data_IF_785857915533
#
_entry.id   IF_785857915533
#
_cell.length_a   1.000
_cell.length_b   1.000
_cell.length_c   1.000
_cell.angle_alpha   90.00
_cell.angle_beta   90.00
_cell.angle_gamma   90.00
#
_symmetry.space_group_name_H-M   'P 1'
#
loop_
_entity.id
_entity.type
_entity.pdbx_description
1 polymer ?
#
# COMPACT_ATOMS: atom_id res chain seq x y z
N UNK A 1 -2.55 13.82 -3.66
CA UNK A 1 -1.79 14.19 -5.15
C UNK A 1 -0.53 14.80 -4.82
N UNK A 2 0.78 13.99 -4.50
CA UNK A 2 1.56 14.23 -4.53
C UNK A 2 2.03 14.51 -5.99
N UNK A 3 2.83 16.13 -5.82
CA UNK A 3 3.00 16.13 -6.84
C UNK A 3 4.79 15.75 -7.54
N UNK A 4 4.64 15.39 -8.89
CA UNK A 4 5.95 14.59 -9.30
C UNK A 4 7.32 15.43 -9.01
N UNK A 5 7.15 16.67 -8.60
CA UNK A 5 8.28 17.62 -8.09
C UNK A 5 8.87 17.18 -6.55
N UNK A 6 8.08 16.80 -5.84
CA UNK A 6 8.55 15.91 -4.82
C UNK A 6 9.42 14.48 -4.86
N UNK A 7 8.87 13.90 -6.00
CA UNK A 7 9.33 12.65 -6.55
C UNK A 7 10.68 12.87 -7.26
N UNK A 8 10.87 14.22 -7.82
CA UNK A 8 12.01 14.41 -8.38
C UNK A 8 13.27 15.32 -7.95
N UNK A 9 13.32 15.42 -6.40
CA UNK A 9 13.81 16.10 -5.37
C UNK A 9 14.26 15.04 -4.36
N UNK A 10 13.90 13.88 -4.20
CA UNK A 10 14.26 12.73 -3.68
C UNK A 10 13.86 11.48 -4.11
N UNK A 11 15.23 11.16 -4.63
CA UNK A 11 15.45 9.83 -5.64
C UNK A 11 15.36 8.94 -5.21
N UNK A 12 14.51 7.86 -4.93
CA UNK A 12 14.45 6.40 -4.68
C UNK A 12 15.70 5.43 -4.79
N UNK A 13 16.24 4.94 -3.61
CA UNK A 13 17.55 4.03 -3.86
C UNK A 13 17.27 2.72 -5.05
N UNK A 14 15.93 2.63 -5.62
CA UNK A 14 16.16 1.70 -6.45
C UNK A 14 14.90 1.96 -7.58
N UNK A 15 14.79 1.48 -8.58
CA UNK A 15 13.99 1.89 -9.26
C UNK A 15 12.34 1.95 -9.21
N UNK A 16 11.55 2.99 -9.19
CA UNK A 16 10.55 3.37 -9.20
C UNK A 16 9.33 2.15 -9.76
N UNK A 17 9.95 1.96 -10.83
CA UNK A 17 8.96 0.48 -11.57
C UNK A 17 9.36 -0.56 -11.00
N UNK A 18 9.92 -1.06 -10.01
CA UNK A 18 10.15 -2.45 -9.05
C UNK A 18 8.78 -2.44 -8.14
N UNK A 19 8.24 -1.25 -7.46
CA UNK A 19 7.46 -1.12 -6.86
C UNK A 19 5.68 -1.40 -7.46
N UNK A 20 4.65 -1.88 -6.89
CA UNK A 20 3.15 -1.61 -7.14
C UNK A 20 2.62 -1.48 -5.78
N UNK A 21 1.47 -0.91 -6.35
CA UNK A 21 0.43 -0.14 -5.46
C UNK A 21 -0.69 -1.11 -5.28
N UNK A 22 -1.39 -1.68 -4.44
CA UNK A 22 -2.58 -1.76 -4.36
C UNK A 22 -3.50 -1.21 -3.66
N UNK A 23 -4.75 -0.95 -3.53
CA UNK A 23 -5.66 -0.52 -2.25
C UNK A 23 -6.67 -2.06 -2.06
N UNK A 24 -6.66 -1.76 -0.98
CA UNK A 24 -8.10 -2.80 -0.08
C UNK A 24 -9.16 -1.34 -0.17
N UNK A 25 -10.39 -1.60 -0.94
CA UNK A 25 -11.47 -0.23 -0.81
C UNK A 25 -12.65 -1.17 0.14
N UNK A 26 -12.83 -0.63 1.58
CA UNK A 26 -14.14 -1.09 2.17
C UNK A 26 -14.85 -0.15 2.64
N UNK A 27 -14.64 1.41 2.27
CA UNK A 27 -15.94 2.60 2.43
C UNK A 27 -15.77 3.89 1.46
N UNK A 28 -15.07 3.74 -0.10
CA UNK A 28 -14.99 5.00 -0.27
C UNK A 28 -15.86 5.41 -1.10
N UNK A 29 -16.46 6.40 -0.82
CA UNK A 29 -17.51 7.04 -1.84
C UNK A 29 -17.01 6.88 -3.61
N UNK A 30 -18.41 6.11 -4.09
CA UNK A 30 -17.89 6.22 -5.50
C UNK A 30 -17.09 4.70 -6.01
N UNK A 31 -16.70 4.38 -5.10
CA UNK A 31 -15.70 3.05 -5.24
C UNK A 31 -16.37 1.45 -4.89
N UNK A 32 -16.83 1.04 -5.45
CA UNK A 32 -17.17 -0.27 -4.78
C UNK A 32 -16.27 -0.67 -3.91
N UNK A 33 -16.47 -1.96 -2.75
CA UNK A 33 -15.67 -2.53 -1.53
C UNK A 33 -14.93 -3.61 -2.70
N UNK A 34 -13.59 -3.98 -2.55
CA UNK A 34 -12.65 -5.10 -2.91
C UNK A 34 -11.42 -4.32 -2.96
N UNK A 35 -10.59 -5.20 -3.92
CA UNK A 35 -9.13 -4.94 -4.26
C UNK A 35 -8.94 -4.53 -5.63
N UNK A 36 -8.22 -3.39 -5.96
CA UNK A 36 -7.67 -2.67 -6.44
C UNK A 36 -6.31 -2.37 -6.95
N UNK A 37 -5.76 -2.35 -8.16
CA UNK A 37 -4.44 -2.01 -8.48
C UNK A 37 -4.70 -0.61 -8.75
N UNK A 38 -3.44 0.20 -8.44
CA UNK A 38 -3.09 1.58 -8.59
C UNK A 38 -1.99 1.61 -9.79
N UNK A 39 -2.16 2.37 -10.58
CA UNK A 39 -1.72 2.23 -11.61
C UNK A 39 -1.09 4.31 -11.63
N UNK A 40 0.08 4.94 -11.15
CA UNK A 40 0.57 6.01 -10.40
C UNK A 40 0.38 7.18 -11.66
N UNK A 41 1.17 6.68 -13.14
CA UNK A 41 1.83 6.95 -14.14
C UNK A 41 0.12 8.04 -15.12
N UNK A 42 -0.88 6.80 -14.76
CA UNK A 42 -2.13 6.65 -15.27
C UNK A 42 -3.06 7.40 -14.41
N UNK A 43 -2.98 7.73 -13.12
CA UNK A 43 -4.11 7.85 -12.20
C UNK A 43 -5.58 7.41 -12.18
N UNK A 44 -5.27 6.22 -12.66
CA UNK A 44 -6.03 5.15 -12.28
C UNK A 44 -6.04 4.00 -11.46
N UNK A 45 -7.39 3.56 -11.29
CA UNK A 45 -7.74 2.36 -10.07
C UNK A 45 -8.10 1.40 -10.94
N UNK A 46 -7.72 -0.07 -10.83
CA UNK A 46 -8.35 -1.03 -11.73
C UNK A 46 -9.06 -2.57 -10.69
N UNK A 47 -10.17 -2.36 -10.27
CA UNK A 47 -10.40 -3.31 -9.58
C UNK A 47 -10.38 -4.97 -9.90
N UNK A 48 -9.80 -5.69 -9.29
CA UNK A 48 -9.05 -6.99 -9.55
C UNK A 48 -9.66 -7.95 -8.75
N UNK A 49 -10.56 -7.95 -7.68
CA UNK A 49 -11.39 -8.48 -6.86
C UNK A 49 -12.65 -7.65 -6.58
N UNK A 50 -13.90 -8.28 -6.57
CA UNK A 50 -14.94 -7.75 -6.61
C UNK A 50 -16.03 -8.31 -5.11
N UNK A 51 -15.13 -8.56 -4.03
CA UNK A 51 -15.67 -8.89 -2.67
C UNK A 51 -15.10 -7.66 -1.23
N UNK A 52 -16.32 -8.13 -1.08
CA UNK A 52 -15.63 -7.21 0.47
C UNK A 52 -14.66 -8.03 1.19
N UNK A 53 -13.73 -7.78 1.87
CA UNK A 53 -12.13 -8.42 2.44
C UNK A 53 -12.16 -8.00 3.79
N UNK A 54 -13.02 -7.53 4.56
CA UNK A 54 -13.02 -6.89 6.19
C UNK A 54 -12.29 -7.63 6.99
N UNK A 55 -13.30 -9.08 6.75
CA UNK A 55 -12.29 -9.86 7.90
C UNK A 55 -11.01 -10.88 7.67
N UNK A 56 -10.75 -11.29 6.32
CA UNK A 56 -9.42 -11.44 5.82
C UNK A 56 -8.72 -10.31 6.15
N UNK A 57 -9.02 -8.96 5.74
CA UNK A 57 -8.07 -8.19 6.04
C UNK A 57 -7.63 -7.85 7.34
N UNK A 58 -8.41 -7.61 8.14
CA UNK A 58 -8.27 -7.49 9.69
C UNK A 58 -7.28 -8.83 9.88
N UNK A 59 -7.68 -10.12 10.15
CA UNK A 59 -6.96 -10.85 10.34
C UNK A 59 -5.51 -10.93 9.96
N UNK A 60 -5.70 -10.46 8.44
CA UNK A 60 -4.19 -10.41 7.80
C UNK A 60 -3.38 -9.56 8.64
N UNK A 61 -3.71 -8.33 9.08
CA UNK A 61 -3.28 -7.48 9.95
C UNK A 61 -3.17 -7.32 11.52
N UNK A 62 -3.14 -8.76 11.98
CA UNK A 62 -3.08 -9.23 13.25
C UNK A 62 -4.10 -9.08 14.15
N UNK A 63 -5.64 -8.80 13.59
CA UNK A 63 -6.45 -8.34 14.19
C UNK A 63 -6.42 -6.52 14.91
N UNK A 64 -5.70 -6.17 14.03
CA UNK A 64 -5.89 -4.57 14.24
C UNK A 64 -7.06 -3.89 13.69
N UNK A 65 -8.11 -3.40 14.45
CA UNK A 65 -9.32 -2.58 14.46
C UNK A 65 -8.87 -1.40 13.41
N UNK A 66 -7.99 -1.26 12.85
CA UNK A 66 -7.42 0.33 12.24
C UNK A 66 -7.61 -0.53 10.69
N UNK A 67 -7.04 -1.81 10.41
CA UNK A 67 -7.53 -2.26 9.15
C UNK A 67 -8.81 -2.83 8.64
N UNK A 68 -9.53 -2.84 9.80
CA UNK A 68 -10.76 -3.05 9.43
C UNK A 68 -11.93 -1.82 8.99
N UNK A 69 -11.64 -1.10 9.95
CA UNK A 69 -12.25 0.17 10.26
C UNK A 69 -12.22 1.05 9.51
N UNK A 70 -10.67 1.18 9.08
CA UNK A 70 -10.07 2.01 7.35
C UNK A 70 -10.94 2.12 5.69
N UNK A 71 -11.23 3.27 6.02
CA UNK A 71 -11.76 3.46 4.31
C UNK A 71 -11.14 3.10 3.18
N UNK A 72 -10.06 3.02 3.06
CA UNK A 72 -8.85 2.38 2.36
C UNK A 72 -7.95 2.01 3.16
N UNK A 73 -7.38 1.01 2.32
CA UNK A 73 -6.01 0.10 2.97
C UNK A 73 -5.07 0.31 1.69
N UNK A 74 -3.78 1.14 1.35
CA UNK A 74 -2.87 1.28 0.68
C UNK A 74 -1.35 0.19 0.84
N UNK A 75 -1.67 -0.71 -0.12
CA UNK A 75 -0.65 -1.65 0.14
C UNK A 75 0.78 -1.17 -0.29
N UNK A 76 1.67 -1.46 -0.47
CA UNK A 76 3.28 -1.20 -1.26
C UNK A 76 3.60 -2.89 -1.46
N UNK A 77 4.06 -3.26 -2.48
CA UNK A 77 4.87 -4.23 -2.87
C UNK A 77 5.98 -4.29 -3.97
N UNK A 78 6.92 -5.21 -3.88
CA UNK A 78 8.24 -5.08 -4.93
C UNK A 78 8.66 -6.22 -4.94
N UNK A 79 9.06 -6.32 -6.56
CA UNK A 79 9.75 -7.59 -7.27
C UNK A 79 11.08 -7.28 -6.56
N UNK A 80 11.20 -8.24 -6.11
CA UNK A 80 12.24 -8.83 -4.95
C UNK A 80 13.55 -9.52 -5.75
N UNK A 81 13.07 -10.68 -6.47
CA UNK A 81 14.20 -11.50 -7.43
C UNK A 81 14.75 -10.42 -8.47
N UNK A 82 13.60 -9.83 -8.90
CA UNK A 82 14.09 -8.58 -10.22
C UNK A 82 15.10 -7.54 -9.20
N UNK A 83 14.74 -7.41 -7.94
CA UNK A 83 15.70 -5.62 -7.45
C UNK A 83 17.15 -6.44 -6.95
N UNK A 84 16.86 -7.71 -6.62
CA UNK A 84 17.98 -8.31 -6.26
C UNK A 84 18.84 -8.43 -7.25
N UNK A 85 18.18 -8.97 -8.83
CA UNK A 85 19.23 -9.24 -9.90
C UNK A 85 20.26 -7.73 -10.53
N UNK A 86 19.40 -6.55 -9.98
CA UNK A 86 19.68 -5.44 -10.56
C UNK A 86 20.50 -4.88 -9.66
N UNK A 87 20.51 -4.71 -7.99
CA UNK A 87 20.95 -4.33 -6.98
C UNK A 87 21.48 -5.10 -6.16
N UNK A 88 21.54 -6.42 -6.29
CA UNK A 88 22.68 -7.25 -5.43
C UNK A 88 21.65 -7.21 -4.11
N UNK A 89 22.32 -8.05 -3.00
CA UNK A 89 21.78 -8.55 -1.25
C UNK A 89 21.18 -7.39 -0.78
N UNK A 90 22.13 -6.31 -0.87
CA UNK A 90 21.68 -4.63 -0.02
C UNK A 90 19.88 -4.20 -0.91
N UNK A 91 19.70 -4.99 -2.13
CA UNK A 91 18.22 -4.31 -2.95
C UNK A 91 17.37 -4.25 -1.29
N UNK A 92 17.19 -5.91 -0.48
CA UNK A 92 16.56 -5.50 0.32
C UNK A 92 15.92 -4.77 1.29
N UNK A 93 17.11 -4.23 1.69
CA UNK A 93 17.21 -3.34 2.59
C UNK A 93 16.88 -1.67 2.05
N UNK A 94 17.17 -1.79 0.54
CA UNK A 94 16.87 -0.48 0.00
C UNK A 94 15.26 0.10 -0.32
N UNK A 95 15.08 -1.38 -0.39
CA UNK A 95 12.94 -1.40 -0.51
C UNK A 95 12.98 -1.14 0.52
N UNK A 96 13.22 -1.60 1.42
CA UNK A 96 11.78 -1.06 2.78
C UNK A 96 12.17 0.56 3.00
N UNK A 97 13.62 1.00 2.84
CA UNK A 97 13.70 2.18 3.08
C UNK A 97 13.10 3.12 1.86
N UNK A 98 12.85 2.83 0.90
CA UNK A 98 12.49 3.47 -0.30
C UNK A 98 10.67 3.15 0.29
N UNK A 99 10.05 2.14 0.35
CA UNK A 99 8.86 1.93 0.64
C UNK A 99 8.35 2.56 1.94
N UNK A 100 9.37 2.44 2.99
CA UNK A 100 8.98 3.80 4.17
C UNK A 100 8.79 5.60 4.00
N UNK A 101 9.25 5.92 2.71
CA UNK A 101 9.06 6.71 2.19
C UNK A 101 8.46 7.25 1.26
N UNK A 102 7.81 6.11 0.98
CA UNK A 102 6.64 6.10 -0.28
C UNK A 102 5.04 6.21 0.64
N UNK A 103 5.66 5.54 2.45
CA UNK A 103 4.39 6.05 3.05
C UNK A 103 4.45 6.79 3.70
N UNK A 104 5.83 7.48 4.41
CA UNK A 104 5.41 9.01 4.59
C UNK A 104 5.08 10.02 3.80
N UNK A 105 5.05 9.61 2.38
CA UNK A 105 4.55 10.85 1.13
C UNK A 105 2.93 10.66 1.51
N UNK A 106 2.17 9.16 1.58
CA UNK A 106 1.06 9.33 1.55
C UNK A 106 0.56 9.87 2.68
N UNK A 107 1.01 9.39 4.07
CA UNK A 107 0.38 10.27 5.15
C UNK A 107 0.81 11.60 5.38
N UNK A 108 1.68 12.67 4.65
CA UNK A 108 1.94 13.60 4.57
C UNK A 108 0.63 14.21 3.27
N UNK A 109 0.21 13.58 2.49
CA UNK A 109 -0.61 13.58 1.70
C UNK A 109 -2.45 13.70 2.06
N UNK A 110 -2.33 12.68 3.18
CA UNK A 110 -3.79 12.45 3.53
C UNK A 110 -3.69 13.65 4.92
N UNK A 111 -2.60 14.20 5.30
CA UNK A 111 -2.55 15.09 6.62
C UNK A 111 -3.33 16.34 5.56
N UNK A 112 -2.52 16.52 4.60
CA UNK A 112 -2.80 18.16 4.09
C UNK A 112 -4.29 17.97 3.47
N UNK A 113 -5.37 16.77 3.26
CA UNK A 113 -6.07 16.62 2.90
C UNK A 113 -7.52 16.43 4.42
N UNK A 114 -6.91 16.91 5.41
CA UNK A 114 -8.09 16.44 6.32
C UNK A 114 -8.60 14.91 6.59
N UNK A 115 -7.46 13.82 6.13
CA UNK A 115 -7.76 12.76 5.79
C UNK A 115 -6.37 11.62 7.28
N UNK A 116 -7.25 10.98 8.20
CA UNK A 116 -6.13 10.34 9.25
C UNK A 116 -5.74 9.26 8.31
N UNK A 117 -3.89 8.92 7.99
CA UNK A 117 -3.76 7.82 8.09
C UNK A 117 -2.81 6.91 8.60
N UNK A 118 -2.34 5.73 9.13
CA UNK A 118 -1.71 5.25 9.99
C UNK A 118 -0.45 3.65 8.93
N UNK A 119 0.66 3.90 9.40
CA UNK A 119 1.43 2.67 9.13
C UNK A 119 1.40 1.49 9.84
N UNK A 120 1.03 0.45 9.08
CA UNK A 120 0.88 -0.95 9.70
C UNK A 120 2.07 -1.66 9.51
N UNK A 121 2.77 -1.99 10.72
CA UNK A 121 4.27 -2.63 10.86
C UNK A 121 4.10 -4.06 11.11
N UNK A 122 3.16 -4.79 11.32
CA UNK A 122 2.77 -6.28 11.76
C UNK A 122 1.60 -6.82 10.94
N UNK A 123 2.06 -8.05 10.54
CA UNK A 123 0.38 -8.32 9.43
C UNK A 123 1.55 -9.51 9.01
N UNK A 124 0.04 -10.75 8.25
CA UNK A 124 1.03 -11.97 7.72
C UNK A 124 0.91 -12.08 6.42
N UNK A 125 2.32 -11.91 5.59
CA UNK A 125 2.12 -11.74 4.33
C UNK A 125 1.74 -12.90 3.31
N UNK A 126 1.21 -13.85 3.37
CA UNK A 126 0.78 -15.14 2.82
C UNK A 126 -1.50 -14.62 2.90
N UNK A 127 -1.47 -13.81 4.26
CA UNK A 127 -3.18 -13.55 4.08
C UNK A 127 -3.12 -12.32 3.22
N UNK A 128 -2.45 -11.13 3.19
CA UNK A 128 -2.12 -9.94 2.28
C UNK A 128 -1.99 -10.70 0.29
N UNK A 129 -1.12 -11.19 0.32
CA UNK A 129 -0.82 -11.97 -0.62
C UNK A 129 -2.20 -12.61 -1.16
N UNK A 130 -3.28 -13.10 -0.27
CA UNK A 130 -4.12 -13.70 -0.67
C UNK A 130 -5.35 -12.66 -1.13
N UNK A 131 -5.56 -11.94 -0.31
CA UNK A 131 -6.53 -11.03 -0.41
C UNK A 131 -6.18 -10.20 -1.55
N UNK A 132 -5.05 -10.01 -1.81
CA UNK A 132 -4.89 -9.14 -3.14
C UNK A 132 -4.83 -9.92 -3.94
N UNK A 133 -4.68 -11.26 -4.14
CA UNK A 133 -4.60 -11.95 -5.35
C UNK A 133 -2.65 -11.79 -5.93
N UNK A 134 -1.81 -11.79 -4.87
CA UNK A 134 -0.43 -11.30 -5.73
C UNK A 134 0.42 -13.02 -5.58
N UNK A 135 1.00 -13.39 -6.51
CA UNK A 135 2.23 -13.90 -6.23
C UNK A 135 3.17 -14.17 -5.20
N UNK A 136 3.41 -14.47 -4.37
CA UNK A 136 4.53 -14.21 -3.60
C UNK A 136 5.52 -15.05 -4.08
N UNK A 137 5.79 -15.79 -5.10
CA UNK A 137 7.12 -15.90 -5.25
C UNK A 137 8.43 -14.83 -6.27
N UNK A 138 7.07 -13.64 -6.70
CA UNK A 138 7.53 -12.56 -7.42
C UNK A 138 7.53 -11.25 -6.66
N UNK A 139 6.83 -10.98 -5.80
CA UNK A 139 6.48 -10.19 -5.05
C UNK A 139 6.45 -10.01 -3.51
N UNK A 140 6.59 -9.29 -2.85
CA UNK A 140 7.00 -9.18 -1.14
C UNK A 140 5.95 -8.00 -0.96
N UNK A 141 5.30 -8.02 0.15
CA UNK A 141 4.56 -6.86 0.61
C UNK A 141 5.55 -6.40 1.39
N UNK A 142 6.18 -4.86 1.42
CA UNK A 142 6.98 -4.27 1.37
C UNK A 142 6.20 -3.47 2.54
N UNK A 143 5.22 -2.30 2.62
CA UNK A 143 4.66 -1.60 3.60
C UNK A 143 2.67 -1.75 3.77
N UNK A 144 2.77 -1.24 4.68
CA UNK A 144 0.82 -0.94 4.69
C UNK A 144 0.25 0.19 5.71
N UNK A 145 -0.78 1.21 4.35
CA UNK A 145 -0.94 2.30 5.49
C UNK A 145 -2.37 2.11 5.40
N UNK A 146 -2.85 2.06 6.45
CA UNK A 146 -4.76 2.74 6.33
C UNK A 146 -4.94 3.75 6.59
N UNK A 147 -5.87 4.30 5.76
CA UNK A 147 -6.76 5.49 5.26
C UNK A 147 -8.08 5.69 5.81
N UNK A 148 -8.08 6.66 6.29
CA UNK A 148 -9.70 6.77 6.94
C UNK A 148 -9.67 8.14 7.50
N UNK A 149 -11.11 8.47 7.83
CA UNK A 149 -11.67 9.02 8.52
C UNK A 149 -11.33 9.35 10.44
N UNK A 150 -10.68 9.94 11.64
CA UNK A 150 -10.37 9.74 12.55
C UNK A 150 -11.82 9.37 13.38
N UNK A 151 -11.94 8.54 14.04
CA UNK A 151 -13.33 8.10 14.97
C UNK A 151 -13.74 9.71 15.58
N UNK A 152 -12.81 10.47 16.27
CA UNK A 152 -13.27 11.52 17.00
C UNK A 152 -13.82 12.91 16.35
N UNK A 153 -13.17 12.53 14.86
CA UNK A 153 -14.00 13.57 13.75
C UNK A 153 -15.69 13.35 13.53
N UNK A 154 -16.03 12.92 13.96
CA UNK A 154 -17.44 12.57 13.78
C UNK A 154 -18.32 12.50 14.72
#
# INVERSE_FOLDING_TARGET
>A
LVKQDLLDKNPLFISPNLFKYSLIVNNVEGLDAGSYNYHPEQRIVRQTRFKEVYDEIHQACLNQDMARDAAAIFVVTCNLPKAIGIYGERAYRHIHLDAGHIAERLCLACTKTGIGASPIGGYFDDLVNSVLGINATDEIIVHIVTIGHSIDDV
#
